data_IF_453821688861
#
_entry.id   IF_453821688861
#
_cell.length_a   1.000
_cell.length_b   1.000
_cell.length_c   1.000
_cell.angle_alpha   90.00
_cell.angle_beta   90.00
_cell.angle_gamma   90.00
#
_symmetry.space_group_name_H-M   'P 1'
#
loop_
_entity.id
_entity.type
_entity.pdbx_description
1 polymer ?
#
# COMPACT_ATOMS: atom_id res chain seq x y z
N UNK A 1 -23.77 -11.76 2.46
CA UNK A 1 -22.24 -12.01 2.45
C UNK A 1 -22.52 -11.54 0.44
N UNK A 2 -21.43 -10.71 0.28
CA UNK A 2 -21.21 -10.09 -0.90
C UNK A 2 -19.92 -10.78 -1.62
N UNK A 3 -19.88 -10.72 -3.09
CA UNK A 3 -18.93 -11.22 -3.85
C UNK A 3 -17.97 -9.95 -4.34
N UNK A 4 -16.64 -10.23 -3.53
CA UNK A 4 -15.33 -9.18 -3.91
C UNK A 4 -14.25 -9.76 -4.74
N UNK A 5 -13.84 -8.68 -5.55
CA UNK A 5 -12.41 -9.43 -6.54
C UNK A 5 -11.47 -8.86 -5.23
N UNK A 6 -10.67 -9.80 -5.02
CA UNK A 6 -9.27 -9.04 -4.40
C UNK A 6 -8.16 -9.44 -4.92
N UNK A 7 -6.88 -8.39 -5.26
CA UNK A 7 -5.87 -8.22 -5.41
C UNK A 7 -4.90 -8.83 -4.37
N UNK A 8 -3.87 -8.94 -4.28
CA UNK A 8 -2.30 -8.90 -3.90
C UNK A 8 -1.69 -8.14 -4.86
N UNK A 9 -1.25 -6.70 -4.86
CA UNK A 9 -0.26 -6.65 -5.90
C UNK A 9 1.08 -6.05 -5.31
N UNK A 10 1.82 -6.92 -5.93
CA UNK A 10 3.37 -7.41 -5.50
C UNK A 10 4.80 -6.30 -6.73
N UNK A 11 3.85 -4.97 -7.45
CA UNK A 11 3.99 -4.47 -8.33
C UNK A 11 4.38 -4.96 -9.56
N UNK A 12 5.09 -6.22 -10.04
CA UNK A 12 5.56 -7.03 -11.14
C UNK A 12 4.75 -7.72 -11.38
N UNK A 13 3.61 -7.82 -10.88
CA UNK A 13 2.28 -9.03 -11.13
C UNK A 13 1.27 -8.84 -9.54
N UNK A 14 0.43 -9.65 -9.53
CA UNK A 14 -0.66 -9.68 -8.63
C UNK A 14 -1.15 -11.33 -8.37
N UNK A 15 -1.28 -11.49 -7.37
CA UNK A 15 -2.46 -12.60 -6.87
C UNK A 15 -3.68 -12.12 -7.38
N UNK A 16 -4.84 -13.03 -6.88
CA UNK A 16 -6.08 -12.59 -7.32
C UNK A 16 -7.07 -13.59 -6.58
N UNK A 17 -8.26 -13.45 -6.26
CA UNK A 17 -8.98 -14.21 -5.82
C UNK A 17 -10.33 -13.80 -5.80
N UNK A 18 -11.61 -14.15 -5.86
CA UNK A 18 -13.21 -13.69 -5.41
C UNK A 18 -13.44 -14.38 -3.92
N UNK A 19 -13.48 -13.06 -2.88
CA UNK A 19 -13.95 -13.63 -1.62
C UNK A 19 -15.57 -12.99 -1.73
N UNK A 20 -16.29 -14.14 -0.70
CA UNK A 20 -17.29 -13.79 -0.46
C UNK A 20 -17.21 -13.64 1.09
N UNK A 21 -17.44 -12.48 1.26
CA UNK A 21 -17.28 -11.75 2.65
C UNK A 21 -18.46 -10.57 3.16
N UNK A 22 -19.13 -9.99 4.46
CA UNK A 22 -19.99 -9.39 4.54
C UNK A 22 -19.67 -8.09 4.31
N UNK A 23 -18.29 -7.58 4.34
CA UNK A 23 -17.89 -5.97 3.24
C UNK A 23 -16.77 -5.96 3.04
N UNK A 24 -16.14 -5.27 1.96
CA UNK A 24 -14.80 -4.64 2.18
C UNK A 24 -13.89 -4.55 2.74
N UNK A 25 -14.17 -3.97 3.91
CA UNK A 25 -13.71 -4.01 5.36
C UNK A 25 -13.29 -4.82 5.91
N UNK A 26 -13.80 -5.60 6.00
CA UNK A 26 -13.92 -7.38 6.55
C UNK A 26 -12.96 -8.15 5.77
N UNK A 27 -13.02 -7.96 5.11
CA UNK A 27 -11.21 -8.20 4.09
C UNK A 27 -9.94 -7.49 4.11
N UNK A 28 -9.70 -6.61 4.43
CA UNK A 28 -9.26 -5.37 4.52
C UNK A 28 -8.37 -5.60 6.03
N UNK A 29 -9.06 -6.10 6.73
CA UNK A 29 -8.85 -6.75 8.40
C UNK A 29 -8.74 -7.89 8.55
N UNK A 30 -8.73 -8.79 7.67
CA UNK A 30 -8.65 -10.26 7.41
C UNK A 30 -7.28 -10.43 6.78
N UNK A 31 -7.29 -9.91 5.74
CA UNK A 31 -5.83 -9.77 5.12
C UNK A 31 -5.00 -8.97 4.62
N UNK A 32 -3.58 -8.38 5.24
CA UNK A 32 -2.81 -7.84 4.92
C UNK A 32 -2.11 -7.43 3.41
N UNK A 33 -1.93 -6.34 2.93
CA UNK A 33 -1.64 -5.94 1.67
C UNK A 33 -2.23 -5.99 0.49
N UNK A 34 -3.92 -6.37 0.89
CA UNK A 34 -4.53 -7.08 -0.57
C UNK A 34 -5.58 -5.21 -0.94
N UNK A 35 -6.01 -5.60 -2.19
CA UNK A 35 -6.82 -4.24 -2.65
C UNK A 35 -7.99 -5.01 -3.34
N UNK A 36 -9.18 -4.07 -2.93
CA UNK A 36 -10.32 -4.66 -3.91
C UNK A 36 -10.39 -4.02 -4.97
N UNK A 37 -10.69 -4.81 -6.21
CA UNK A 37 -10.41 -4.22 -7.39
C UNK A 37 -11.96 -4.28 -7.65
N UNK A 38 -12.33 -3.04 -8.01
CA UNK A 38 -13.66 -2.95 -9.04
C UNK A 38 -13.21 -3.53 -10.97
N UNK A 39 -13.41 -4.72 -10.74
CA UNK A 39 -13.88 -4.86 -12.53
C UNK A 39 -14.14 -3.53 -13.58
N UNK A 40 -13.60 -3.15 -14.25
CA UNK A 40 -14.02 -2.26 -15.39
C UNK A 40 -15.32 -3.08 -16.47
N UNK A 41 -15.99 -2.68 -16.52
CA UNK A 41 -17.34 -2.87 -17.82
C UNK A 41 -16.69 -3.97 -18.73
N UNK A 42 -17.29 -5.19 -18.59
CA UNK A 42 -16.80 -6.13 -19.82
C UNK A 42 -15.45 -6.97 -19.52
N UNK A 43 -14.66 -6.66 -18.14
CA UNK A 43 -13.96 -7.50 -18.00
C UNK A 43 -14.23 -8.72 -17.04
N UNK A 44 -15.38 -8.59 -16.62
CA UNK A 44 -15.70 -9.95 -15.69
C UNK A 44 -15.45 -11.40 -16.38
N UNK A 45 -15.00 -11.41 -17.69
CA UNK A 45 -14.85 -12.88 -18.37
C UNK A 45 -13.25 -13.52 -17.78
N UNK A 46 -12.51 -11.99 -17.92
CA UNK A 46 -11.16 -12.37 -17.52
C UNK A 46 -10.83 -12.91 -16.18
N UNK A 47 -11.75 -12.38 -15.12
CA UNK A 47 -11.83 -12.81 -13.54
C UNK A 47 -12.54 -14.54 -13.46
N UNK A 48 -13.35 -14.71 -14.24
CA UNK A 48 -14.40 -15.97 -14.05
C UNK A 48 -13.73 -17.20 -13.65
N UNK A 49 -12.15 -17.22 -14.02
CA UNK A 49 -11.44 -19.06 -13.48
C UNK A 49 -10.51 -18.61 -12.20
N UNK A 50 -10.92 -17.30 -11.40
CA UNK A 50 -10.16 -17.36 -10.61
C UNK A 50 -10.50 -17.87 -8.63
N UNK A 51 -9.75 -18.32 -7.99
CA UNK A 51 -9.95 -18.73 -7.04
C UNK A 51 -10.61 -18.10 -6.24
N UNK A 52 -12.35 -19.16 -5.43
CA UNK A 52 -13.37 -18.46 -5.20
C UNK A 52 -13.16 -19.12 -3.57
N UNK A 53 -13.30 -18.33 -2.49
CA UNK A 53 -13.11 -18.68 -0.89
C UNK A 53 -14.36 -17.17 -0.31
N UNK A 54 -14.75 -18.33 0.91
CA UNK A 54 -15.66 -17.85 1.60
C UNK A 54 -14.52 -17.22 2.95
N UNK A 55 -14.55 -15.94 3.15
CA UNK A 55 -13.98 -15.40 4.25
C UNK A 55 -13.97 -16.23 5.69
N UNK A 56 -12.78 -16.16 6.06
CA UNK A 56 -12.55 -17.73 7.46
C UNK A 56 -12.69 -18.79 7.22
N UNK A 57 -13.10 -19.75 5.66
CA UNK A 57 -12.35 -20.35 5.09
C UNK A 57 -10.50 -20.77 5.25
N UNK A 58 -10.07 -21.80 5.36
CA UNK A 58 -8.69 -21.89 5.30
C UNK A 58 -8.14 -21.29 3.93
N UNK A 59 -7.47 -20.05 4.30
CA UNK A 59 -6.45 -19.11 3.23
C UNK A 59 -5.76 -20.10 2.33
N UNK A 60 -5.91 -20.09 1.19
CA UNK A 60 -5.07 -20.77 -0.02
C UNK A 60 -3.55 -20.05 -0.12
N UNK A 61 -2.14 -20.60 -0.14
CA UNK A 61 -0.93 -20.35 -0.49
C UNK A 61 -1.14 -18.78 -1.21
N UNK A 62 -0.15 -17.89 0.10
CA UNK A 62 -0.07 -16.65 -0.52
C UNK A 62 -0.98 -15.28 -0.19
N UNK A 63 -1.90 -16.12 0.34
CA UNK A 63 -3.10 -15.36 1.44
C UNK A 63 -3.25 -15.90 2.58
N UNK A 64 -2.39 -17.09 3.07
CA UNK A 64 -2.30 -17.39 4.62
C UNK A 64 -1.70 -16.80 5.28
N UNK A 65 -0.57 -16.53 4.38
CA UNK A 65 0.87 -15.45 4.76
C UNK A 65 0.51 -13.78 5.25
N UNK A 66 -0.45 -13.41 4.01
CA UNK A 66 -0.89 -12.12 4.55
C UNK A 66 -2.20 -12.30 5.85
N UNK A 67 -3.22 -13.09 5.56
CA UNK A 67 -4.06 -13.32 7.30
C UNK A 67 -3.36 -13.35 8.31
N UNK A 68 -1.88 -14.10 8.44
CA UNK A 68 -1.13 -14.09 9.43
C UNK A 68 -0.30 -12.81 10.04
N UNK A 69 -0.29 -11.92 8.57
CA UNK A 69 0.53 -10.84 9.02
C UNK A 69 -0.44 -10.01 9.61
N UNK A 70 -1.60 -9.89 9.27
CA UNK A 70 -2.66 -9.03 9.34
C UNK A 70 -3.59 -9.14 10.94
N UNK A 71 -3.18 -10.74 11.56
CA UNK A 71 -3.30 -10.98 13.05
C UNK A 71 -2.41 -10.36 14.03
N UNK A 72 -1.34 -10.27 13.23
CA UNK A 72 -0.49 -9.59 13.53
C UNK A 72 -0.28 -8.25 14.05
N UNK A 73 -0.17 -7.61 13.03
CA UNK A 73 -0.75 -5.84 12.91
C UNK A 73 -2.04 -5.40 13.39
N UNK A 74 -3.17 -6.31 13.99
CA UNK A 74 -4.38 -6.04 14.69
C UNK A 74 -4.26 -6.10 15.83
N UNK A 75 -3.10 -6.51 16.31
CA UNK A 75 -2.67 -6.60 18.18
C UNK A 75 -1.81 -5.32 18.52
N UNK A 76 -1.40 -4.42 16.83
CA UNK A 76 -0.61 -3.10 17.78
C UNK A 76 -1.84 -2.02 17.98
N UNK A 77 -1.79 -1.26 18.97
CA UNK A 77 -2.43 -0.57 19.36
C UNK A 77 -2.86 0.83 17.82
N UNK A 78 -1.23 0.96 16.63
CA UNK A 78 -1.35 1.73 15.80
C UNK A 78 -2.25 1.15 14.34
N UNK A 79 -2.66 -0.24 14.85
CA UNK A 79 -3.47 -0.61 13.46
C UNK A 79 -4.20 0.11 13.22
N UNK A 80 -4.09 0.73 11.65
CA UNK A 80 -5.02 1.26 11.00
C UNK A 80 -5.10 3.02 11.42
N UNK A 81 -3.92 3.26 11.80
CA UNK A 81 -3.45 4.56 12.63
C UNK A 81 -3.93 5.61 11.19
N UNK A 82 -3.29 4.99 10.49
CA UNK A 82 -3.51 6.22 8.78
C UNK A 82 -4.86 6.51 7.99
N UNK A 83 -5.37 5.02 8.33
CA UNK A 83 -6.77 5.31 7.91
C UNK A 83 -8.00 6.15 7.28
N UNK A 84 -8.23 7.01 6.15
CA UNK A 84 -9.15 7.61 6.45
C UNK A 84 -8.91 9.23 6.66
N UNK A 85 -7.27 9.55 7.05
CA UNK A 85 -6.99 11.05 7.39
C UNK A 85 -6.58 12.30 5.71
N UNK A 86 -6.66 11.21 4.90
CA UNK A 86 -6.34 11.85 3.72
C UNK A 86 -4.83 11.52 3.49
N UNK A 87 -4.03 12.43 2.84
CA UNK A 87 -2.69 12.64 2.63
C UNK A 87 -1.86 12.40 3.62
N UNK A 88 -0.83 11.22 3.56
CA UNK A 88 0.17 11.02 5.17
C UNK A 88 1.10 10.37 4.52
N UNK A 89 2.06 11.05 4.93
CA UNK A 89 4.01 11.92 5.14
C UNK A 89 4.82 10.39 5.91
N UNK A 90 5.53 10.02 5.08
CA UNK A 90 6.39 8.74 5.39
C UNK A 90 7.75 9.51 5.44
N UNK A 91 8.59 8.79 6.18
CA UNK A 91 9.89 8.80 6.20
C UNK A 91 10.52 7.14 6.31
N UNK A 92 11.24 6.78 5.71
CA UNK A 92 11.62 5.39 5.15
C UNK A 92 13.51 5.78 4.99
N UNK A 93 13.88 5.46 6.09
CA UNK A 93 16.05 5.64 5.99
C UNK A 93 16.30 3.84 5.54
N UNK A 94 17.14 4.09 4.63
CA UNK A 94 17.63 3.33 3.87
C UNK A 94 19.06 3.15 3.72
N UNK A 95 19.80 3.23 5.26
CA UNK A 95 21.02 3.22 5.65
C UNK A 95 21.92 1.93 4.50
N UNK A 96 22.03 0.91 4.09
CA UNK A 96 22.91 0.34 2.75
C UNK A 96 23.14 1.30 1.41
N UNK A 97 21.69 2.28 1.05
CA UNK A 97 21.93 3.07 0.16
C UNK A 97 22.14 3.92 0.30
N UNK A 98 22.46 4.60 2.03
CA UNK A 98 23.04 5.84 2.37
C UNK A 98 21.83 7.11 1.96
N UNK A 99 20.66 6.72 1.97
CA UNK A 99 19.60 7.36 1.44
C UNK A 99 18.11 7.14 2.65
N UNK A 100 17.59 8.77 2.78
CA UNK A 100 16.45 8.97 3.21
C UNK A 100 15.28 9.40 2.02
N UNK A 101 14.41 8.30 2.34
CA UNK A 101 12.69 8.38 1.10
C UNK A 101 11.76 8.94 2.24
N UNK A 102 11.29 10.23 1.39
CA UNK A 102 10.15 11.27 2.09
C UNK A 102 8.76 10.42 0.93
N UNK A 103 8.13 9.90 1.15
CA UNK A 103 6.55 9.77 0.66
C UNK A 103 5.71 10.47 1.02
N UNK A 104 4.82 11.12 0.04
CA UNK A 104 3.32 11.02 0.00
C UNK A 104 2.75 10.46 -0.29
N UNK A 105 1.13 9.73 0.06
CA UNK A 105 0.43 8.92 0.08
C UNK A 105 -1.00 9.66 0.37
N UNK A 106 -1.48 9.05 -0.87
CA UNK A 106 -2.72 9.75 -1.09
C UNK A 106 -3.76 8.59 0.22
N UNK A 107 -5.26 8.89 0.12
CA UNK A 107 -6.01 8.02 1.00
C UNK A 107 -5.69 6.81 0.99
N UNK A 108 -5.83 6.52 -0.50
CA UNK A 108 -5.96 4.71 -1.03
C UNK A 108 -4.46 4.15 -0.61
N UNK A 109 -3.00 4.90 -0.10
CA UNK A 109 -2.19 3.60 -0.03
C UNK A 109 -1.08 4.49 -1.36
N UNK A 110 -2.01 5.20 -2.10
CA UNK A 110 -0.57 5.88 -4.03
C UNK A 110 0.12 6.62 -3.30
N UNK A 111 1.26 6.64 -4.23
CA UNK A 111 2.17 7.56 -3.80
C UNK A 111 1.98 8.67 -5.02
N UNK A 112 2.08 9.75 -4.56
CA UNK A 112 1.73 10.82 -5.16
C UNK A 112 3.10 11.86 -4.91
N UNK A 113 3.44 11.37 -4.36
CA UNK A 113 4.77 13.01 -4.47
C UNK A 113 5.98 11.94 -3.64
N UNK A 114 7.28 11.98 -4.00
CA UNK A 114 8.42 11.25 -3.58
C UNK A 114 9.49 12.19 -3.21
N UNK A 115 10.56 12.37 -1.81
CA UNK A 115 11.72 13.19 -2.34
C UNK A 115 13.16 11.98 -1.76
N UNK A 116 14.01 11.62 -2.36
CA UNK A 116 15.35 11.08 -2.12
C UNK A 116 16.65 11.58 -1.62
N UNK A 117 16.76 12.02 -0.57
CA UNK A 117 18.22 12.18 0.34
C UNK A 117 18.85 11.44 0.33
N UNK A 118 20.07 11.93 -0.44
CA UNK A 118 21.70 11.41 0.14
C UNK A 118 22.23 11.52 0.95
N UNK A 119 22.93 10.69 1.69
CA UNK A 119 23.64 11.39 2.70
C UNK A 119 24.92 12.61 2.61
N UNK A 120 24.90 13.06 0.86
CA UNK A 120 25.35 14.48 1.02
C UNK A 120 24.24 15.90 1.06
N UNK A 121 23.61 15.08 1.12
CA UNK A 121 22.40 16.36 1.48
C UNK A 121 21.63 16.42 0.00
N UNK A 122 21.68 16.08 -1.17
CA UNK A 122 21.66 16.40 -2.06
C UNK A 122 19.76 15.87 -2.18
N UNK A 123 19.15 16.54 -2.74
CA UNK A 123 17.43 15.90 -2.68
C UNK A 123 16.89 15.95 -4.42
N UNK A 124 16.54 15.08 -4.41
CA UNK A 124 15.97 14.35 -5.56
C UNK A 124 14.59 14.04 -5.32
N UNK A 125 13.49 14.78 -6.36
CA UNK A 125 11.96 14.61 -6.12
C UNK A 125 11.71 13.98 -7.57
N UNK A 126 10.74 13.01 -7.59
CA UNK A 126 9.84 12.37 -8.26
C UNK A 126 8.16 12.62 -8.32
N UNK A 127 7.72 11.95 -9.70
CA UNK A 127 5.91 12.34 -9.52
C UNK A 127 5.32 11.06 -10.16
N UNK A 128 3.89 10.81 -9.46
CA UNK A 128 3.49 9.18 -10.11
C UNK A 128 4.22 8.93 -11.69
N UNK A 129 4.74 9.89 -12.57
CA UNK A 129 4.79 9.10 -14.03
C UNK A 129 6.25 8.49 -13.57
N UNK A 130 6.88 8.65 -12.81
CA UNK A 130 8.25 7.98 -12.57
C UNK A 130 7.83 6.16 -12.05
N UNK A 131 6.82 6.04 -12.00
CA UNK A 131 6.73 4.90 -10.85
C UNK A 131 5.34 4.44 -11.36
N UNK A 132 5.24 3.58 -12.67
CA UNK A 132 4.25 3.02 -13.17
C UNK A 132 3.36 2.12 -12.66
N UNK A 133 4.43 1.47 -12.02
CA UNK A 133 3.70 -0.27 -11.46
C UNK A 133 4.22 -0.36 -10.24
N UNK A 134 4.11 0.62 -9.25
CA UNK A 134 4.20 0.33 -7.66
C UNK A 134 2.58 0.41 -7.51
N UNK A 135 2.80 -0.71 -6.58
CA UNK A 135 1.20 -0.81 -5.87
C UNK A 135 1.28 0.00 -4.34
N UNK A 136 -0.19 0.19 -4.37
CA UNK A 136 -0.08 1.00 -2.59
C UNK A 136 0.03 0.36 -1.69
N UNK A 137 0.77 1.38 -0.73
CA UNK A 137 1.03 0.56 0.51
C UNK A 137 0.01 0.62 1.44
N UNK A 138 0.17 -0.40 2.36
CA UNK A 138 -1.36 -0.77 3.04
C UNK A 138 -0.90 0.33 4.55
N UNK A 139 -2.01 1.09 4.36
CA UNK A 139 -2.42 2.15 5.43
C UNK A 139 -2.54 1.42 6.86
N UNK A 140 -3.42 0.12 6.81
CA UNK A 140 -3.69 -0.05 8.03
C UNK A 140 -2.07 -0.97 8.78
N UNK A 141 -1.55 -0.91 7.76
CA UNK A 141 -0.04 -1.59 8.62
C UNK A 141 0.61 -0.34 9.62
N UNK A 142 0.90 -1.01 11.01
CA UNK A 142 1.40 -0.01 12.23
C UNK A 142 2.48 0.05 12.00
N UNK A 143 3.24 -0.41 11.15
CA UNK A 143 5.29 -0.29 10.97
C UNK A 143 4.70 0.60 10.68
N UNK A 144 4.11 1.13 9.20
CA UNK A 144 4.32 2.42 8.42
C UNK A 144 3.51 3.47 9.10
N UNK A 145 2.94 3.30 10.26
CA UNK A 145 2.63 4.60 10.97
C UNK A 145 3.46 5.05 11.94
N UNK A 146 4.73 4.23 12.20
CA UNK A 146 6.25 4.66 13.29
C UNK A 146 6.50 5.21 12.29
N UNK A 147 6.65 5.41 11.11
CA UNK A 147 7.30 5.81 9.94
C UNK A 147 6.31 7.97 9.71
N UNK A 148 5.53 7.61 10.04
CA UNK A 148 4.77 9.12 10.04
C UNK A 148 5.65 10.23 10.57
N UNK A 149 5.82 11.34 9.71
CA UNK A 149 6.24 12.92 9.98
C UNK A 149 5.20 13.63 9.40
N UNK A 150 5.68 14.67 10.25
CA UNK A 150 5.23 16.21 9.62
C UNK A 150 5.18 16.42 8.29
N UNK A 151 3.69 17.38 7.70
CA UNK A 151 3.78 17.33 6.23
C UNK A 151 5.13 18.56 6.42
N UNK A 152 5.08 19.47 7.31
CA UNK A 152 6.10 20.41 7.24
C UNK A 152 7.53 19.89 6.47
N UNK A 153 7.98 18.92 7.58
CA UNK A 153 9.08 18.11 7.27
C UNK A 153 9.56 17.80 5.64
N UNK A 154 8.02 16.94 5.29
CA UNK A 154 8.32 16.69 3.81
C UNK A 154 8.15 17.43 2.95
N UNK A 155 7.77 18.99 2.86
CA UNK A 155 7.42 19.87 2.12
C UNK A 155 8.84 20.76 2.06
N UNK A 156 9.39 20.43 3.00
CA UNK A 156 10.82 21.02 3.37
C UNK A 156 11.52 20.16 2.80
N UNK A 157 11.65 18.96 1.97
CA UNK A 157 12.84 18.52 1.42
C UNK A 157 12.46 18.81 0.01
N UNK A 158 11.03 18.39 -0.34
CA UNK A 158 10.31 18.80 -1.54
C UNK A 158 10.82 19.58 -1.86
N UNK A 159 10.31 21.28 -1.33
CA UNK A 159 11.10 22.59 -1.78
C UNK A 159 12.52 22.46 -2.51
N UNK A 160 13.30 21.54 -1.69
CA UNK A 160 14.74 21.27 -2.08
C UNK A 160 15.10 20.54 -3.02
N UNK A 161 14.28 19.56 -3.18
CA UNK A 161 14.51 18.50 -4.23
C UNK A 161 14.37 18.91 -5.90
N UNK A 162 15.40 19.22 -6.40
CA UNK A 162 15.41 18.59 -8.28
C UNK A 162 14.57 17.93 -8.38
N UNK A 163 13.90 18.07 -9.59
CA UNK A 163 13.63 17.19 -10.15
C UNK A 163 14.57 15.98 -11.16
N UNK A 164 14.23 15.06 -10.87
CA UNK A 164 14.90 13.74 -11.24
C UNK A 164 15.21 14.34 -13.35
N UNK A 165 16.36 14.02 -13.70
CA UNK A 165 16.41 14.50 -15.11
C UNK A 165 15.60 13.61 -16.31
N UNK A 166 15.08 13.26 -16.96
CA UNK A 166 14.51 12.50 -18.23
C UNK A 166 15.78 11.30 -18.47
#
# INVERSE_FOLDING_TARGET
>A
MKRFLVAHDYGMGSLWWWIDAPSAEAIIQTYAEVMIVEPADGEGERFADIPSLRIGDPAPAGLDDLEEQRRVQRASPKFGALVGRGSVYIRKDYPEEQETYFFEYDEQGYRTRQVVVSAGGEAERSGPEDWLFNPPEDLWDPELAECEIAREEFEGCWGKGKARPD
#
